data_IF_846305851742
#
_entry.id   IF_846305851742
#
_cell.length_a   1.000
_cell.length_b   1.000
_cell.length_c   1.000
_cell.angle_alpha   90.00
_cell.angle_beta   90.00
_cell.angle_gamma   90.00
#
_symmetry.space_group_name_H-M   'P 1'
#
loop_
_entity.id
_entity.type
_entity.pdbx_description
1 polymer ?
#
# COMPACT_ATOMS: atom_id res chain seq x y z
N UNK A 1 0.54 22.49 27.57
CA UNK A 1 -0.21 21.38 27.61
C UNK A 1 0.60 20.35 26.14
N UNK A 2 0.43 19.28 26.52
CA UNK A 2 0.98 18.15 25.79
C UNK A 2 0.68 18.09 24.46
N UNK A 3 1.07 18.12 23.09
CA UNK A 3 0.82 18.17 22.03
C UNK A 3 0.01 16.90 21.44
N UNK A 4 -1.23 16.59 21.42
CA UNK A 4 -1.93 15.40 21.15
C UNK A 4 -2.25 15.57 19.52
N UNK A 5 -1.54 13.95 19.18
CA UNK A 5 -1.44 13.55 17.62
C UNK A 5 -2.84 14.07 17.06
N UNK A 6 -2.74 14.26 15.90
CA UNK A 6 -4.53 14.69 15.20
C UNK A 6 -5.22 13.30 14.90
N UNK A 7 -4.50 11.96 14.53
CA UNK A 7 -5.07 10.90 14.84
C UNK A 7 -5.92 10.75 16.19
N UNK A 8 -5.42 11.26 17.41
CA UNK A 8 -5.77 10.43 18.64
C UNK A 8 -7.01 11.77 18.73
N UNK A 9 -6.86 12.92 18.68
CA UNK A 9 -7.76 14.49 18.01
C UNK A 9 -8.88 13.83 17.63
N UNK A 10 -8.68 13.39 16.34
CA UNK A 10 -9.96 13.60 15.83
C UNK A 10 -10.44 12.04 15.65
N UNK A 11 -10.20 11.21 16.19
CA UNK A 11 -10.89 10.02 16.90
C UNK A 11 -12.26 9.70 16.80
N UNK A 12 -13.15 9.10 16.07
CA UNK A 12 -14.80 8.92 16.02
C UNK A 12 -14.74 8.88 17.17
N UNK A 13 -15.64 9.42 18.00
CA UNK A 13 -16.78 9.19 19.39
C UNK A 13 -17.82 9.12 19.38
N UNK A 14 -18.78 9.39 17.96
CA UNK A 14 -19.73 8.95 17.40
C UNK A 14 -19.83 8.08 16.25
N UNK A 15 -21.27 7.45 16.16
CA UNK A 15 -21.10 6.92 15.01
C UNK A 15 -21.09 7.88 13.68
N UNK A 16 -21.68 8.82 13.73
CA UNK A 16 -22.11 10.47 12.72
C UNK A 16 -21.01 10.60 12.55
N UNK A 17 -19.18 10.19 13.38
CA UNK A 17 -17.92 10.97 12.79
C UNK A 17 -17.13 9.78 12.22
N UNK A 18 -17.79 8.80 11.97
CA UNK A 18 -17.32 7.36 11.02
C UNK A 18 -17.45 7.68 9.46
N UNK A 19 -16.18 7.69 9.23
CA UNK A 19 -16.25 8.11 7.45
C UNK A 19 -16.24 6.55 6.76
N UNK A 20 -17.15 6.75 5.68
CA UNK A 20 -16.63 5.36 4.64
C UNK A 20 -17.48 3.62 5.43
N UNK A 21 -17.92 3.95 6.12
CA UNK A 21 -18.62 2.78 6.55
C UNK A 21 -19.75 2.78 6.94
N UNK A 22 -20.79 2.99 6.06
CA UNK A 22 -21.96 3.42 6.44
C UNK A 22 -22.89 2.35 6.42
N UNK A 23 -23.07 1.35 5.75
CA UNK A 23 -23.24 0.30 5.97
C UNK A 23 -23.38 -1.46 7.56
N UNK A 24 -22.30 -0.26 8.23
CA UNK A 24 -21.99 -1.60 8.99
C UNK A 24 -22.87 -0.48 10.53
N UNK A 25 -22.11 1.01 10.19
CA UNK A 25 -22.45 1.92 11.39
C UNK A 25 -24.12 1.90 11.57
N UNK A 26 -25.06 2.14 10.14
CA UNK A 26 -26.37 1.52 10.00
C UNK A 26 -26.89 0.28 10.86
N UNK A 27 -26.16 -0.85 10.57
CA UNK A 27 -26.65 -1.93 11.24
C UNK A 27 -26.41 -1.64 12.79
N UNK A 28 -25.57 -1.29 13.00
CA UNK A 28 -25.23 -1.55 14.38
C UNK A 28 -25.81 -0.28 15.10
N UNK A 29 -26.36 0.48 14.63
CA UNK A 29 -27.48 1.92 15.20
C UNK A 29 -28.24 1.03 15.42
N UNK A 30 -29.41 0.49 14.14
CA UNK A 30 -29.86 -0.13 14.57
C UNK A 30 -30.25 -1.68 15.71
N UNK A 31 -29.27 -2.22 15.68
CA UNK A 31 -29.15 -2.68 16.81
C UNK A 31 -29.42 -2.44 18.10
N UNK A 32 -28.71 -0.79 18.60
CA UNK A 32 -29.04 -0.08 19.71
C UNK A 32 -30.25 0.36 19.96
N UNK A 33 -30.68 0.77 19.18
CA UNK A 33 -32.34 1.03 18.92
C UNK A 33 -33.37 0.03 19.18
N UNK A 34 -32.98 -1.00 18.43
CA UNK A 34 -34.10 -2.05 18.78
C UNK A 34 -33.66 -3.20 19.91
N UNK A 35 -32.60 -2.49 20.83
CA UNK A 35 -31.63 -3.45 21.71
C UNK A 35 -31.52 -4.78 21.37
N UNK A 36 -31.56 -5.13 20.32
CA UNK A 36 -30.89 -6.71 19.42
C UNK A 36 -29.31 -6.80 18.86
N UNK A 37 -28.31 -6.72 20.10
CA UNK A 37 -27.47 -6.83 19.78
C UNK A 37 -26.63 -8.09 20.34
N UNK A 38 -25.25 -8.73 19.71
CA UNK A 38 -25.20 -9.96 19.27
C UNK A 38 -23.88 -9.90 20.73
N UNK A 39 -24.45 -10.86 21.24
CA UNK A 39 -22.95 -11.40 22.22
C UNK A 39 -21.28 -11.09 22.30
N UNK A 40 -21.35 -11.49 20.70
CA UNK A 40 -20.06 -11.60 19.95
C UNK A 40 -20.00 -10.87 18.45
N UNK A 41 -18.62 -9.84 18.55
CA UNK A 41 -18.90 -9.52 17.24
C UNK A 41 -17.75 -9.79 17.22
N UNK A 42 -17.18 -9.75 15.22
CA UNK A 42 -15.88 -10.00 14.63
C UNK A 42 -15.77 -8.70 13.83
N UNK A 43 -14.86 -8.11 13.71
CA UNK A 43 -14.61 -6.88 13.26
C UNK A 43 -13.09 -7.72 12.50
N UNK A 44 -13.21 -6.75 11.15
CA UNK A 44 -11.99 -7.66 9.91
C UNK A 44 -12.11 -6.15 8.96
N UNK A 45 -10.82 -6.07 8.50
CA UNK A 45 -10.52 -5.33 7.05
C UNK A 45 -9.01 -4.61 7.70
N UNK A 46 -8.75 -3.66 6.79
CA UNK A 46 -7.23 -2.96 7.05
C UNK A 46 -7.16 -2.14 8.47
N UNK A 47 -5.84 -1.85 8.26
CA UNK A 47 -5.51 -1.54 9.31
C UNK A 47 -6.10 -0.05 9.17
N UNK A 48 -6.13 0.92 10.00
CA UNK A 48 -6.63 2.27 10.08
C UNK A 48 -7.91 2.50 9.49
N UNK A 49 -9.17 1.60 9.23
CA UNK A 49 -10.12 1.52 8.49
C UNK A 49 -11.55 1.69 9.64
N UNK A 50 -11.39 1.79 10.99
CA UNK A 50 -11.88 2.31 11.63
C UNK A 50 -12.40 1.19 12.95
N UNK A 51 -11.67 0.40 12.42
CA UNK A 51 -12.52 -1.40 13.46
C UNK A 51 -12.50 -1.06 15.02
N UNK A 52 -11.64 -0.42 15.90
CA UNK A 52 -11.60 -0.26 16.97
C UNK A 52 -12.25 1.14 17.53
N UNK A 53 -11.93 2.28 16.95
CA UNK A 53 -12.98 3.22 16.93
C UNK A 53 -14.39 2.84 16.84
N UNK A 54 -14.94 2.05 15.82
CA UNK A 54 -16.44 2.05 15.88
C UNK A 54 -17.25 0.64 17.06
N UNK A 55 -15.29 -0.34 17.44
CA UNK A 55 -15.89 -1.17 18.66
C UNK A 55 -15.96 -0.29 19.82
N UNK A 56 -15.12 0.66 20.14
CA UNK A 56 -15.18 1.73 21.20
C UNK A 56 -16.84 2.54 21.45
N UNK A 57 -16.81 3.13 20.15
CA UNK A 57 -18.34 3.61 19.94
C UNK A 57 -19.42 2.63 20.65
N UNK A 58 -19.27 1.12 19.89
CA UNK A 58 -20.32 0.31 20.04
C UNK A 58 -20.98 0.01 21.62
N UNK A 59 -19.56 0.23 22.39
CA UNK A 59 -19.09 -0.28 23.68
C UNK A 59 -19.58 0.95 24.33
N UNK A 60 -19.97 2.05 24.16
CA UNK A 60 -20.65 3.22 24.98
C UNK A 60 -21.68 3.13 24.76
N UNK A 61 -22.30 3.01 23.37
CA UNK A 61 -23.50 2.95 22.95
C UNK A 61 -24.54 1.63 23.76
N UNK A 62 -23.97 0.70 23.72
CA UNK A 62 -24.55 -0.42 24.12
C UNK A 62 -24.81 0.22 25.75
N UNK A 63 -23.96 0.75 26.54
CA UNK A 63 -24.14 1.06 27.79
C UNK A 63 -25.28 2.32 28.52
N UNK A 64 -24.92 3.37 26.77
CA UNK A 64 -25.38 4.15 27.27
C UNK A 64 -26.63 4.44 27.76
N UNK A 65 -27.70 5.22 28.72
CA UNK A 65 -28.59 5.51 29.33
C UNK A 65 -29.93 5.76 28.37
N UNK A 66 -29.03 6.72 27.55
CA UNK A 66 -29.79 7.37 26.77
C UNK A 66 -29.54 8.11 25.46
N UNK A 67 -29.33 6.52 24.62
CA UNK A 67 -28.82 6.76 23.40
C UNK A 67 -29.66 7.49 22.18
N UNK A 68 -29.01 8.79 21.48
CA UNK A 68 -30.02 9.06 20.60
C UNK A 68 -29.60 8.93 19.09
N UNK A 69 -30.48 8.24 18.63
CA UNK A 69 -30.37 7.45 17.47
C UNK A 69 -29.40 6.58 16.97
N UNK A 70 -29.46 5.86 18.51
CA UNK A 70 -28.38 4.76 18.58
C UNK A 70 -26.76 5.49 18.54
N UNK A 71 -26.83 6.57 18.83
CA UNK A 71 -25.41 6.95 19.08
C UNK A 71 -25.30 6.98 20.53
N UNK A 72 -23.99 6.92 21.02
CA UNK A 72 -23.89 7.28 22.65
C UNK A 72 -24.18 8.71 23.26
N UNK A 73 -25.17 9.42 24.04
CA UNK A 73 -25.37 10.33 24.27
C UNK A 73 -24.39 11.31 24.58
N UNK A 74 -23.20 10.64 25.05
CA UNK A 74 -22.04 11.67 25.16
C UNK A 74 -22.14 12.46 26.64
N UNK A 75 -22.82 12.12 27.74
CA UNK A 75 -23.50 13.06 29.00
C UNK A 75 -23.82 12.26 29.81
N UNK A 76 -23.87 10.67 29.96
CA UNK A 76 -24.44 10.17 31.25
C UNK A 76 -22.60 9.57 31.36
N UNK A 77 -22.99 8.99 32.74
CA UNK A 77 -21.92 8.72 33.03
C UNK A 77 -21.36 7.20 32.44
N UNK A 78 -22.08 6.67 32.00
CA UNK A 78 -21.75 4.85 31.14
C UNK A 78 -20.66 5.92 29.90
N UNK A 79 -20.96 6.93 29.67
CA UNK A 79 -20.41 7.36 27.91
C UNK A 79 -19.09 8.26 28.34
N UNK A 80 -19.36 9.36 29.39
CA UNK A 80 -18.70 10.30 29.97
C UNK A 80 -17.62 9.86 30.73
N UNK A 81 -16.78 8.61 30.95
CA UNK A 81 -16.77 7.82 32.49
C UNK A 81 -14.84 8.83 31.96
N UNK A 82 -14.64 9.30 33.08
CA UNK A 82 -13.64 9.75 33.37
C UNK A 82 -11.92 9.43 32.98
N UNK A 83 -10.97 9.48 32.65
CA UNK A 83 -10.12 9.09 32.34
C UNK A 83 -9.34 7.49 31.47
N UNK A 84 -10.36 7.94 30.50
CA UNK A 84 -10.42 6.55 29.52
C UNK A 84 -10.38 4.87 30.61
N UNK A 85 -10.30 4.81 31.09
CA UNK A 85 -9.71 3.59 31.84
C UNK A 85 -11.77 3.18 33.30
N UNK A 86 -12.40 2.56 32.12
CA UNK A 86 -13.48 1.89 32.47
C UNK A 86 -13.22 0.46 32.83
N UNK A 87 -13.80 0.11 34.35
CA UNK A 87 -13.60 -1.27 34.45
C UNK A 87 -14.36 -2.58 34.06
N UNK A 88 -15.62 -2.18 33.32
CA UNK A 88 -16.64 -2.67 32.76
C UNK A 88 -16.51 -2.67 30.79
N UNK A 89 -16.14 -1.76 30.21
CA UNK A 89 -15.35 -1.41 29.12
C UNK A 89 -13.77 -1.88 28.75
N UNK A 90 -13.21 -2.89 28.79
CA UNK A 90 -11.58 -3.51 28.77
C UNK A 90 -11.35 -3.70 27.33
N UNK A 91 -10.42 -3.15 26.88
CA UNK A 91 -9.57 -2.89 25.89
C UNK A 91 -8.54 -3.22 26.20
N UNK A 92 -7.76 -4.62 25.04
CA UNK A 92 -7.03 -5.70 25.20
C UNK A 92 -6.71 -5.65 23.49
N UNK A 93 -4.94 -5.26 23.68
CA UNK A 93 -4.03 -5.45 22.56
C UNK A 93 -3.87 -6.68 22.67
N UNK A 94 -4.07 -7.79 21.67
CA UNK A 94 -3.66 -9.16 21.80
C UNK A 94 -2.25 -9.55 21.36
N UNK A 95 -1.52 -8.31 20.42
CA UNK A 95 -0.07 -8.51 20.65
C UNK A 95 0.85 -8.21 21.84
N UNK A 96 0.17 -7.61 22.89
CA UNK A 96 0.78 -7.34 24.30
C UNK A 96 0.45 -8.53 24.93
N UNK A 97 -1.04 -8.93 24.66
CA UNK A 97 -1.37 -10.12 26.01
C UNK A 97 -1.76 -11.55 24.75
N UNK A 98 -0.62 -11.52 24.50
CA UNK A 98 -1.17 -13.05 23.55
C UNK A 98 -1.02 -14.41 24.41
N UNK A 99 -0.51 -14.25 25.23
CA UNK A 99 -0.44 -15.30 26.31
C UNK A 99 -1.87 -16.30 26.95
N UNK A 100 -1.93 -17.52 26.87
CA UNK A 100 -3.30 -18.49 27.54
C UNK A 100 -3.34 -17.61 28.86
N UNK A 101 -2.92 -17.22 30.07
CA UNK A 101 -2.65 -17.04 30.73
C UNK A 101 -3.32 -15.70 30.94
N UNK A 102 -3.31 -15.16 30.26
CA UNK A 102 -4.29 -12.98 30.13
C UNK A 102 -5.46 -14.02 29.92
N UNK A 103 -5.85 -14.69 29.03
CA UNK A 103 -6.87 -14.38 28.42
C UNK A 103 -7.90 -15.40 29.33
N UNK A 104 -7.01 -16.65 30.25
CA UNK A 104 -7.72 -17.60 31.34
C UNK A 104 -8.06 -16.01 31.99
N UNK A 105 -7.29 -14.99 32.94
CA UNK A 105 -8.30 -14.16 33.73
C UNK A 105 -8.84 -13.20 33.18
N UNK A 106 -9.41 -12.84 32.28
CA UNK A 106 -10.09 -12.04 31.41
C UNK A 106 -11.49 -12.97 31.32
N UNK A 107 -11.16 -14.25 30.69
CA UNK A 107 -12.38 -15.40 31.46
C UNK A 107 -13.20 -15.17 32.39
N UNK A 108 -12.21 -15.51 33.35
CA UNK A 108 -12.61 -15.58 35.26
C UNK A 108 -13.14 -14.15 35.30
N UNK A 109 -12.66 -12.98 35.18
CA UNK A 109 -13.10 -11.87 35.14
C UNK A 109 -14.46 -11.16 34.75
N UNK A 110 -14.79 -12.05 33.91
CA UNK A 110 -16.14 -12.71 32.45
C UNK A 110 -17.03 -12.89 33.62
N UNK A 111 -17.22 -13.65 34.41
CA UNK A 111 -17.92 -14.25 35.58
C UNK A 111 -18.33 -13.33 36.28
N UNK A 112 -18.19 -12.38 36.86
CA UNK A 112 -18.01 -11.26 37.45
C UNK A 112 -19.15 -10.20 36.48
N UNK A 113 -20.20 -10.00 37.64
CA UNK A 113 -21.29 -8.94 37.36
C UNK A 113 -20.34 -7.43 36.75
N UNK A 114 -20.60 -6.92 35.83
CA UNK A 114 -20.04 -5.30 35.92
C UNK A 114 -20.52 -4.43 37.25
N UNK A 115 -19.75 -3.49 37.43
CA UNK A 115 -19.51 -2.72 38.40
C UNK A 115 -20.37 -1.21 38.49
N UNK A 116 -20.58 -0.65 37.00
CA UNK A 116 -20.90 0.41 36.96
C UNK A 116 -22.05 -0.05 35.65
N UNK A 117 -21.89 -0.54 34.67
CA UNK A 117 -22.84 -0.73 33.56
C UNK A 117 -23.62 -1.68 33.62
N UNK A 118 -24.54 -2.07 32.81
CA UNK A 118 -25.51 -2.76 32.34
C UNK A 118 -24.72 -4.26 31.56
N UNK A 119 -23.72 -3.96 30.88
CA UNK A 119 -22.93 -4.96 29.84
C UNK A 119 -21.35 -4.70 30.22
N UNK A 120 -20.59 -5.77 30.63
CA UNK A 120 -19.35 -5.98 30.62
C UNK A 120 -18.86 -6.40 29.70
N UNK A 121 -17.92 -4.98 28.70
CA UNK A 121 -17.19 -5.33 27.34
C UNK A 121 -15.77 -5.51 26.91
N UNK A 122 -15.14 -6.55 26.24
CA UNK A 122 -14.35 -6.81 26.35
C UNK A 122 -14.03 -6.61 24.53
N UNK A 123 -12.90 -5.32 24.75
CA UNK A 123 -12.39 -5.00 23.35
C UNK A 123 -11.48 -6.04 23.21
N UNK A 124 -10.80 -6.99 22.20
CA UNK A 124 -9.96 -7.54 21.87
C UNK A 124 -9.45 -6.83 20.10
N UNK A 125 -8.15 -5.97 20.20
CA UNK A 125 -7.83 -5.98 18.93
C UNK A 125 -6.48 -6.61 18.92
N UNK A 126 -6.74 -6.95 17.09
CA UNK A 126 -5.35 -7.46 16.69
C UNK A 126 -5.55 -9.14 17.16
N UNK A 127 -6.84 -9.94 17.30
CA UNK A 127 -7.25 -11.20 18.06
C UNK A 127 -6.18 -11.95 17.42
N UNK A 128 -5.94 -12.02 15.90
CA UNK A 128 -5.19 -12.95 14.89
C UNK A 128 -4.12 -13.41 16.10
N UNK A 129 -3.61 -12.52 17.37
CA UNK A 129 -2.00 -12.49 17.60
C UNK A 129 -2.37 -13.47 18.73
N UNK A 130 -3.48 -13.86 19.24
CA UNK A 130 -4.06 -14.98 20.55
C UNK A 130 -2.92 -16.20 20.05
N UNK A 131 -2.47 -17.26 20.86
CA UNK A 131 -2.50 -18.43 20.55
C UNK A 131 -3.66 -19.43 20.70
N UNK A 132 -2.74 -20.33 20.01
CA UNK A 132 -4.32 -21.59 19.27
C UNK A 132 -4.93 -21.81 21.06
N UNK A 133 -4.15 -21.78 22.14
CA UNK A 133 -4.74 -22.06 23.43
C UNK A 133 -5.56 -20.93 24.14
N UNK A 134 -4.78 -20.04 24.17
CA UNK A 134 -5.72 -18.62 24.50
C UNK A 134 -7.00 -18.70 23.42
N UNK A 135 -7.34 -19.13 21.77
CA UNK A 135 -8.58 -19.14 21.22
C UNK A 135 -9.48 -19.87 21.68
N UNK A 136 -8.58 -21.35 21.94
CA UNK A 136 -9.80 -22.55 23.11
C UNK A 136 -10.18 -22.10 23.90
N UNK A 137 -9.11 -21.39 25.16
CA UNK A 137 -9.64 -21.04 25.95
C UNK A 137 -11.21 -19.96 26.07
N UNK A 138 -11.11 -19.28 25.16
CA UNK A 138 -11.99 -17.61 24.56
C UNK A 138 -13.22 -18.65 24.55
N UNK A 139 -13.41 -19.81 23.36
CA UNK A 139 -14.61 -20.45 22.86
C UNK A 139 -15.49 -20.45 23.67
N UNK A 140 -14.85 -21.18 25.33
CA UNK A 140 -16.20 -21.45 25.92
C UNK A 140 -17.03 -20.78 26.16
N UNK A 141 -16.36 -19.36 26.29
CA UNK A 141 -16.89 -18.34 26.92
C UNK A 141 -17.71 -17.51 25.71
N UNK A 142 -17.28 -17.44 24.37
CA UNK A 142 -17.77 -17.29 23.51
C UNK A 142 -19.23 -18.10 22.78
N UNK A 143 -19.20 -19.22 23.63
CA UNK A 143 -20.38 -20.39 23.04
C UNK A 143 -21.55 -19.98 24.43
N UNK A 144 -20.97 -20.29 25.20
CA UNK A 144 -22.06 -19.58 26.53
C UNK A 144 -21.91 -18.79 27.34
N UNK A 145 -21.49 -17.33 26.80
CA UNK A 145 -21.26 -15.45 27.10
C UNK A 145 -22.39 -15.50 28.31
N UNK A 146 -21.63 -15.35 29.54
CA UNK A 146 -22.35 -14.91 30.88
C UNK A 146 -23.72 -13.36 29.89
N UNK A 147 -24.72 -13.17 30.13
CA UNK A 147 -25.76 -12.56 29.97
C UNK A 147 -25.58 -10.92 29.93
N UNK A 148 -24.32 -10.59 30.92
CA UNK A 148 -23.89 -9.46 30.78
C UNK A 148 -22.75 -9.20 30.30
N UNK A 149 -22.04 -10.35 29.52
CA UNK A 149 -21.13 -10.02 28.69
C UNK A 149 -21.09 -9.86 27.31
N UNK A 150 -20.18 -8.67 26.57
CA UNK A 150 -20.17 -8.79 25.18
C UNK A 150 -18.88 -8.65 24.63
N UNK A 151 -17.76 -9.34 23.92
CA UNK A 151 -16.93 -9.85 23.35
C UNK A 151 -16.82 -8.89 21.66
N UNK A 152 -16.15 -7.60 21.10
CA UNK A 152 -15.91 -6.92 20.09
C UNK A 152 -14.51 -7.72 19.85
N UNK A 153 -13.90 -8.89 18.77
CA UNK A 153 -12.64 -8.79 18.37
C UNK A 153 -12.68 -8.06 16.68
N UNK A 154 -11.40 -7.54 17.45
CA UNK A 154 -11.05 -7.15 15.88
C UNK A 154 -9.69 -7.51 15.43
N UNK A 155 -9.82 -7.70 13.89
CA UNK A 155 -8.08 -8.49 13.37
C UNK A 155 -8.36 -7.96 11.92
N UNK A 156 -7.10 -7.43 11.37
CA UNK A 156 -6.73 -7.61 10.58
C UNK A 156 -6.33 -8.62 9.29
N UNK A 157 -5.96 -9.64 9.81
CA UNK A 157 -5.54 -10.93 9.05
C UNK A 157 -7.14 -12.27 9.61
N UNK A 158 -7.82 -12.03 8.88
CA UNK A 158 -9.18 -12.62 8.99
C UNK A 158 -8.96 -14.30 8.92
N UNK A 159 -7.86 -14.54 8.15
CA UNK A 159 -7.41 -15.65 7.68
C UNK A 159 -6.81 -16.73 8.54
N UNK A 160 -6.27 -15.81 9.69
CA UNK A 160 -5.45 -16.30 10.84
C UNK A 160 -6.91 -16.49 12.08
N UNK A 161 -7.93 -16.19 12.23
CA UNK A 161 -8.91 -16.35 12.88
C UNK A 161 -9.52 -17.73 12.70
N UNK A 162 -9.43 -18.54 13.90
CA UNK A 162 -10.55 -20.07 13.61
C UNK A 162 -11.95 -20.13 13.28
N UNK A 163 -12.32 -20.68 12.37
CA UNK A 163 -13.85 -20.89 12.08
C UNK A 163 -14.73 -20.93 13.06
N UNK A 164 -14.54 -22.18 14.34
CA UNK A 164 -15.17 -21.89 15.45
C UNK A 164 -15.65 -21.05 15.97
N UNK A 165 -14.17 -19.91 15.99
CA UNK A 165 -14.88 -18.22 16.37
C UNK A 165 -15.70 -17.63 15.80
N UNK A 166 -15.55 -17.94 14.35
CA UNK A 166 -16.12 -17.26 13.21
C UNK A 166 -17.60 -17.34 13.31
N UNK A 167 -18.27 -18.69 13.06
CA UNK A 167 -19.17 -19.65 13.11
C UNK A 167 -20.33 -18.38 14.62
N UNK A 168 -19.36 -17.95 16.04
CA UNK A 168 -19.99 -17.81 16.99
C UNK A 168 -20.25 -16.42 16.80
N UNK A 169 -19.92 -15.67 15.87
CA UNK A 169 -19.24 -14.17 15.70
C UNK A 169 -20.58 -13.36 14.84
N UNK A 170 -20.98 -12.42 15.10
CA UNK A 170 -21.55 -11.32 14.07
C UNK A 170 -20.23 -10.78 13.40
N UNK A 171 -20.21 -10.88 12.30
CA UNK A 171 -18.94 -10.51 11.30
C UNK A 171 -19.17 -9.21 10.37
N UNK A 172 -18.52 -8.41 10.63
CA UNK A 172 -18.42 -7.08 9.99
C UNK A 172 -17.10 -6.71 9.12
N UNK A 173 -17.48 -6.76 7.79
CA UNK A 173 -15.86 -6.62 6.81
C UNK A 173 -15.84 -5.08 6.69
N UNK A 174 -14.95 -4.56 6.95
CA UNK A 174 -14.57 -2.71 7.33
C UNK A 174 -13.77 -2.78 5.96
N UNK A 175 -14.51 -2.21 4.76
CA UNK A 175 -13.72 -1.75 3.16
C UNK A 175 -12.73 -0.84 3.28
N UNK A 176 -11.56 -0.58 2.93
CA UNK A 176 -10.55 0.23 2.80
C UNK A 176 -11.97 1.49 2.47
N UNK A 177 -11.27 2.83 3.13
CA UNK A 177 -12.26 3.77 2.83
C UNK A 177 -11.71 4.99 1.49
N UNK A 178 -12.78 5.51 0.39
CA UNK A 178 -12.33 5.85 -0.80
C UNK A 178 -11.61 7.19 -0.35
N UNK A 179 -10.65 7.12 -1.23
CA UNK A 179 -9.77 8.83 -1.31
C UNK A 179 -10.06 10.38 -0.85
N UNK A 180 -12.03 9.96 -1.76
CA UNK A 180 -12.80 11.31 -1.71
C UNK A 180 -13.35 10.95 -0.33
N UNK A 181 -13.93 10.21 0.14
CA UNK A 181 -14.05 10.49 2.00
C UNK A 181 -13.01 10.90 2.92
N UNK A 182 -11.62 9.89 2.21
CA UNK A 182 -10.79 10.57 3.13
C UNK A 182 -10.41 11.79 3.46
N UNK A 183 -10.47 12.72 1.85
CA UNK A 183 -10.05 14.12 1.53
C UNK A 183 -11.13 14.96 2.24
N UNK A 184 -12.36 14.34 2.18
CA UNK A 184 -13.53 14.83 3.13
C UNK A 184 -13.15 15.33 4.32
N UNK A 185 -13.11 14.28 5.30
CA UNK A 185 -12.43 14.36 6.52
C UNK A 185 -11.36 15.36 7.10
N UNK A 186 -10.06 14.93 5.89
CA UNK A 186 -8.81 15.89 6.06
C UNK A 186 -8.85 17.43 5.95
N UNK A 187 -9.81 17.70 4.83
CA UNK A 187 -10.68 19.47 4.58
C UNK A 187 -11.12 19.52 6.22
N UNK A 188 -12.13 18.75 6.87
CA UNK A 188 -12.81 19.12 7.93
C UNK A 188 -11.83 19.26 9.18
N UNK A 189 -10.70 18.55 9.29
CA UNK A 189 -9.94 18.43 10.25
C UNK A 189 -8.99 19.94 9.77
N UNK A 190 -8.53 20.10 8.73
CA UNK A 190 -7.69 21.51 8.50
C UNK A 190 -8.16 22.51 8.70
N UNK A 191 -9.79 22.68 8.58
CA UNK A 191 -11.08 23.84 9.36
C UNK A 191 -10.75 23.88 10.24
N UNK A 192 -10.88 22.70 10.98
CA UNK A 192 -10.72 22.45 12.57
C UNK A 192 -9.81 23.04 13.05
N UNK A 193 -8.76 23.01 13.10
CA UNK A 193 -6.87 23.56 12.90
C UNK A 193 -6.78 24.37 12.38
N UNK A 194 -7.59 25.23 11.53
CA UNK A 194 -6.60 26.39 10.52
C UNK A 194 -5.87 26.34 10.32
N UNK A 195 -5.60 25.67 9.47
CA UNK A 195 -4.18 25.14 9.06
C UNK A 195 -4.78 25.49 7.08
N UNK A 196 -4.90 26.69 7.06
CA UNK A 196 -5.09 26.97 5.72
C UNK A 196 -3.80 27.10 4.61
N UNK A 197 -2.63 27.18 4.85
CA UNK A 197 -1.63 26.58 4.28
C UNK A 197 -1.56 25.53 3.66
N UNK A 198 -2.30 24.09 4.26
CA UNK A 198 -2.30 22.96 3.99
C UNK A 198 -4.04 22.73 3.39
N UNK A 199 -4.47 24.07 3.08
CA UNK A 199 -5.98 23.88 2.57
C UNK A 199 -5.93 24.04 0.91
N UNK A 200 -4.98 22.30 0.28
CA UNK A 200 -5.23 22.48 -1.20
C UNK A 200 -5.89 21.08 -1.20
N UNK A 201 -6.27 21.07 -2.34
CA UNK A 201 -7.19 19.73 -2.98
C UNK A 201 -6.05 18.78 -3.62
N UNK A 202 -5.02 19.19 -4.25
CA UNK A 202 -3.86 18.09 -4.94
C UNK A 202 -3.29 17.73 -3.70
N UNK A 203 -2.71 18.56 -2.41
CA UNK A 203 -2.18 17.86 -1.32
C UNK A 203 -3.02 17.20 -0.58
N UNK A 204 -4.27 17.39 -0.52
CA UNK A 204 -5.08 16.24 0.43
C UNK A 204 -5.26 15.44 -0.03
N UNK A 205 -5.69 14.93 -1.85
CA UNK A 205 -5.45 13.93 -2.15
C UNK A 205 -4.39 13.19 -2.50
N UNK A 206 -3.27 14.15 -2.78
CA UNK A 206 -1.92 13.11 -2.11
C UNK A 206 -2.30 12.48 -0.86
N UNK A 207 -1.96 13.10 0.39
CA UNK A 207 -2.08 12.70 1.63
C UNK A 207 -3.11 11.76 1.40
N UNK A 208 -4.48 11.41 1.03
CA UNK A 208 -5.31 10.24 0.91
C UNK A 208 -4.17 9.07 0.07
N UNK A 209 -3.99 10.05 -0.66
CA UNK A 209 -3.22 8.66 -1.76
C UNK A 209 -2.60 7.97 -1.15
N UNK A 210 -1.79 8.19 -0.31
CA UNK A 210 -0.32 7.79 0.35
C UNK A 210 -0.87 6.81 2.07
N UNK A 211 -1.84 7.10 2.01
CA UNK A 211 -2.81 6.43 3.42
C UNK A 211 -3.04 5.35 2.92
N UNK A 212 -3.57 5.30 1.13
CA UNK A 212 -4.36 3.54 1.05
C UNK A 212 -5.04 3.20 1.36
N UNK A 213 -6.27 4.08 2.05
CA UNK A 213 -7.58 3.77 2.46
C UNK A 213 -7.57 3.64 3.73
N UNK A 214 -6.10 4.37 4.52
CA UNK A 214 -6.11 3.72 6.17
C UNK A 214 -6.49 5.38 6.19
N UNK A 215 -7.41 5.90 7.00
CA UNK A 215 -8.09 7.37 7.72
C UNK A 215 -7.13 7.38 8.53
N UNK A 216 -6.81 6.61 9.69
CA UNK A 216 -5.58 6.78 10.63
C UNK A 216 -4.44 6.81 10.21
N UNK A 217 -4.00 6.51 8.88
CA UNK A 217 -2.58 6.50 8.44
C UNK A 217 -2.47 8.37 7.68
N UNK A 218 -3.51 8.29 7.16
CA UNK A 218 -3.78 9.57 6.27
C UNK A 218 -4.00 10.91 7.02
N UNK A 219 -4.21 10.86 8.79
CA UNK A 219 -4.12 11.70 9.29
C UNK A 219 -3.28 11.74 9.88
N UNK A 220 -2.27 10.55 10.14
CA UNK A 220 -0.97 11.12 10.96
C UNK A 220 -0.05 11.67 9.36
N UNK A 221 -0.07 11.27 8.01
CA UNK A 221 0.77 11.89 7.55
C UNK A 221 0.42 13.27 7.24
N UNK A 222 -0.93 14.30 7.41
CA UNK A 222 -1.67 15.49 7.77
C UNK A 222 -0.71 15.98 9.01
N UNK A 223 -0.42 15.23 10.28
CA UNK A 223 -0.26 15.55 11.70
C UNK A 223 1.29 15.45 10.90
N UNK A 224 2.20 15.05 10.33
CA UNK A 224 3.51 15.28 9.71
C UNK A 224 3.67 16.03 8.90
N UNK A 225 2.86 16.38 7.93
CA UNK A 225 3.04 18.00 7.13
C UNK A 225 3.09 18.99 8.46
N UNK A 226 1.83 19.35 9.28
CA UNK A 226 1.49 20.03 9.92
C UNK A 226 2.89 20.32 10.77
N UNK A 227 3.82 19.86 11.70
CA UNK A 227 4.67 19.54 11.75
C UNK A 227 6.12 20.19 11.40
N UNK A 228 5.97 20.23 10.01
CA UNK A 228 7.27 20.17 9.26
C UNK A 228 7.20 21.97 8.74
N UNK A 229 5.54 22.66 8.32
CA UNK A 229 5.52 23.29 7.93
C UNK A 229 4.38 24.27 8.45
N UNK A 230 4.49 24.37 9.87
CA UNK A 230 3.21 25.30 11.08
C UNK A 230 4.54 26.19 10.81
N UNK A 231 6.06 26.22 10.79
CA UNK A 231 7.19 27.27 11.49
C UNK A 231 7.19 28.38 10.21
N UNK A 232 6.73 28.38 8.92
CA UNK A 232 7.28 28.94 7.98
C UNK A 232 6.35 30.47 7.45
N UNK A 233 4.97 30.14 7.62
CA UNK A 233 3.59 30.91 7.15
C UNK A 233 4.24 30.80 5.62
N UNK A 234 4.58 30.33 4.93
CA UNK A 234 4.66 30.13 3.40
C UNK A 234 3.43 29.62 3.02
N UNK A 235 3.20 29.71 1.40
CA UNK A 235 2.06 28.93 0.89
C UNK A 235 2.99 27.34 0.48
N UNK A 236 2.92 26.29 1.12
CA UNK A 236 3.04 25.22 0.62
C UNK A 236 2.96 24.67 -0.64
N UNK A 237 3.17 24.06 -1.19
CA UNK A 237 3.38 23.26 -3.02
C UNK A 237 3.17 21.58 -2.27
N UNK A 238 2.41 21.04 -3.58
CA UNK A 238 2.40 19.95 -3.92
C UNK A 238 3.88 19.31 -3.64
N UNK A 239 4.92 20.18 -4.30
CA UNK A 239 6.04 19.49 -4.88
C UNK A 239 6.87 19.60 -2.97
N UNK A 240 6.93 20.16 -2.25
CA UNK A 240 7.08 20.50 -0.91
C UNK A 240 6.74 19.14 -0.17
N UNK A 241 4.81 18.99 -0.52
CA UNK A 241 5.26 17.71 0.78
C UNK A 241 5.01 16.41 0.01
N UNK A 242 5.63 16.76 -1.29
CA UNK A 242 5.94 15.14 -2.02
C UNK A 242 7.42 15.09 -1.72
N UNK A 243 8.10 16.37 -1.65
CA UNK A 243 10.26 16.39 -0.72
C UNK A 243 9.91 15.52 0.65
N UNK A 244 8.99 16.07 1.24
CA UNK A 244 9.17 15.96 2.69
C UNK A 244 8.84 14.26 3.05
N UNK A 245 8.33 13.58 1.80
CA UNK A 245 8.11 12.00 1.97
C UNK A 245 8.79 10.91 1.46
N UNK A 246 9.47 12.01 0.39
CA UNK A 246 10.73 11.64 -0.15
C UNK A 246 10.32 11.04 -1.52
N UNK A 247 8.99 11.10 -2.42
CA UNK A 247 9.03 11.11 -3.01
C UNK A 247 10.06 11.21 -4.32
N UNK A 248 10.15 10.39 -5.70
CA UNK A 248 10.70 10.54 -6.44
C UNK A 248 10.60 11.91 -7.36
N UNK A 249 11.05 12.69 -7.73
CA UNK A 249 10.72 13.71 -9.10
C UNK A 249 10.68 12.88 -10.27
N UNK A 250 9.58 13.64 -10.62
CA UNK A 250 8.94 13.19 -12.52
C UNK A 250 10.56 12.89 -12.95
N UNK A 251 11.01 14.28 -12.82
CA UNK A 251 12.69 14.15 -14.31
C UNK A 251 13.58 13.70 -13.82
N UNK A 252 13.45 13.16 -12.52
CA UNK A 252 14.42 11.67 -12.47
C UNK A 252 13.81 10.56 -12.51
N UNK A 253 12.53 10.26 -12.26
CA UNK A 253 11.87 9.34 -12.98
C UNK A 253 11.93 8.84 -14.75
N UNK A 254 12.14 9.75 -15.34
CA UNK A 254 12.16 10.17 -16.42
C UNK A 254 13.15 10.08 -17.16
N UNK A 255 14.45 10.56 -16.45
CA UNK A 255 15.80 10.51 -16.79
C UNK A 255 16.17 8.20 -16.38
N UNK A 256 15.45 7.92 -15.03
CA UNK A 256 16.02 6.54 -14.94
C UNK A 256 15.08 5.94 -16.21
N UNK A 257 14.10 6.21 -16.67
CA UNK A 257 13.00 5.64 -18.08
C UNK A 257 13.91 5.35 -19.11
N UNK A 258 14.36 6.91 -19.26
CA UNK A 258 15.61 7.16 -20.57
C UNK A 258 16.62 6.13 -20.67
N UNK A 259 17.15 5.94 -19.49
CA UNK A 259 18.69 5.21 -19.78
C UNK A 259 18.19 3.66 -19.86
N UNK A 260 16.89 3.24 -19.16
CA UNK A 260 16.96 2.00 -18.65
C UNK A 260 16.27 1.46 -20.85
N UNK A 261 15.39 2.63 -21.17
CA UNK A 261 15.42 2.35 -23.01
C UNK A 261 16.58 2.50 -23.96
N UNK A 262 17.34 2.91 -23.50
CA UNK A 262 18.67 3.92 -24.12
C UNK A 262 19.98 2.00 -24.06
N UNK A 263 19.03 1.15 -23.32
CA UNK A 263 20.25 0.56 -22.57
C UNK A 263 21.30 0.95 -21.48
N UNK A 264 21.36 1.61 -20.83
CA UNK A 264 22.88 2.62 -20.96
C UNK A 264 22.59 2.42 -19.01
N UNK A 265 23.33 1.42 -18.95
CA UNK A 265 23.14 0.72 -17.34
C UNK A 265 24.10 1.33 -16.55
N UNK A 266 25.20 2.03 -16.69
CA UNK A 266 26.01 3.33 -16.09
C UNK A 266 25.25 4.25 -15.64
N UNK A 267 24.35 4.73 -16.23
CA UNK A 267 23.67 6.25 -15.87
C UNK A 267 22.72 5.82 -14.91
N UNK A 268 21.81 4.77 -15.55
CA UNK A 268 20.76 4.48 -14.47
C UNK A 268 21.42 3.51 -13.06
N UNK A 269 22.49 2.90 -13.16
CA UNK A 269 23.17 3.06 -11.93
C UNK A 269 23.43 4.20 -10.97
N UNK A 270 24.25 5.27 -12.17
CA UNK A 270 24.69 6.26 -11.35
C UNK A 270 23.36 7.31 -10.89
N UNK A 271 21.70 7.24 -11.15
CA UNK A 271 20.50 7.73 -10.79
C UNK A 271 20.51 7.29 -9.65
N UNK A 272 20.15 5.88 -9.57
CA UNK A 272 19.99 4.93 -8.46
C UNK A 272 20.68 5.38 -7.30
N UNK A 273 22.24 5.66 -7.50
CA UNK A 273 22.93 6.01 -6.38
C UNK A 273 22.80 7.22 -6.05
N UNK A 274 22.95 7.75 -6.78
CA UNK A 274 22.36 9.34 -6.24
C UNK A 274 21.08 9.27 -5.19
N UNK A 275 19.80 9.03 -5.64
CA UNK A 275 18.49 8.64 -5.24
C UNK A 275 18.86 8.39 -3.73
N UNK A 276 20.03 6.78 -3.74
CA UNK A 276 19.91 6.42 -2.10
C UNK A 276 21.01 7.17 -1.15
N UNK A 277 21.78 7.76 -1.86
CA UNK A 277 22.68 8.67 -0.49
C UNK A 277 22.49 10.37 -0.40
N UNK A 278 20.75 10.31 -0.86
CA UNK A 278 20.20 11.61 -0.96
C UNK A 278 19.17 11.27 0.04
N UNK A 279 18.97 9.83 0.83
CA UNK A 279 17.89 9.10 1.72
C UNK A 279 16.70 8.79 0.82
N UNK A 280 16.37 9.02 -0.42
CA UNK A 280 15.00 8.51 -1.28
C UNK A 280 14.88 7.37 -0.62
N UNK A 281 13.40 6.90 -0.60
CA UNK A 281 13.23 5.35 -0.61
C UNK A 281 12.83 4.59 -1.41
N UNK A 282 14.13 3.47 -1.56
CA UNK A 282 14.32 2.51 -2.91
C UNK A 282 12.69 1.27 -3.38
N UNK A 283 12.12 1.29 -1.96
CA UNK A 283 10.62 1.17 -2.39
C UNK A 283 9.84 1.73 -3.08
N UNK A 284 9.47 3.21 -2.72
CA UNK A 284 8.71 3.87 -3.60
C UNK A 284 9.47 4.48 -4.93
N UNK A 285 10.76 4.41 -5.20
CA UNK A 285 11.56 4.18 -6.26
C UNK A 285 10.61 3.33 -7.44
N UNK A 286 11.14 1.95 -6.70
CA UNK A 286 10.35 0.95 -7.93
C UNK A 286 9.15 0.90 -7.81
N UNK A 287 8.29 1.07 -6.80
CA UNK A 287 6.87 1.57 -7.17
C UNK A 287 6.56 2.56 -8.27
N UNK A 288 7.14 3.86 -7.95
CA UNK A 288 7.44 4.53 -9.10
C UNK A 288 7.29 4.01 -10.72
N UNK A 289 8.91 3.23 -10.77
CA UNK A 289 9.01 2.59 -11.80
C UNK A 289 7.55 1.59 -12.64
N UNK A 290 7.48 0.32 -11.76
CA UNK A 290 6.16 -0.23 -11.89
C UNK A 290 4.92 0.75 -12.15
N UNK A 291 4.31 1.68 -11.35
CA UNK A 291 3.08 2.12 -11.82
C UNK A 291 3.40 2.93 -13.31
N UNK A 292 4.53 3.44 -13.78
CA UNK A 292 4.92 3.81 -15.09
C UNK A 292 4.67 2.66 -15.93
N UNK A 293 4.96 1.99 -16.10
CA UNK A 293 5.39 0.58 -16.84
C UNK A 293 3.68 0.32 -16.69
N UNK A 294 2.69 0.18 -15.83
CA UNK A 294 2.05 -0.44 -15.72
C UNK A 294 0.75 0.65 -16.46
N UNK A 295 1.09 1.70 -16.26
CA UNK A 295 0.16 3.11 -17.45
C UNK A 295 0.21 2.48 -18.64
N UNK A 296 1.61 2.51 -19.23
CA UNK A 296 2.15 2.29 -20.16
C UNK A 296 1.27 0.69 -20.49
N UNK A 297 1.73 -0.04 -20.17
CA UNK A 297 0.92 -1.58 -21.08
C UNK A 297 -0.52 -0.69 -21.37
N UNK A 298 -1.46 -0.53 -20.06
CA UNK A 298 -2.80 -0.38 -20.36
C UNK A 298 -2.99 0.81 -21.72
N UNK A 299 -2.06 1.37 -22.09
CA UNK A 299 -2.39 2.78 -22.38
C UNK A 299 -1.42 2.12 -24.20
N UNK A 300 -0.58 0.98 -24.07
CA UNK A 300 -0.18 1.08 -25.51
C UNK A 300 -0.52 0.84 -26.64
N UNK A 301 0.18 1.16 -27.70
CA UNK A 301 -0.52 0.75 -29.14
C UNK A 301 0.45 0.14 -29.59
N UNK A 302 0.91 -1.18 -29.15
CA UNK A 302 1.75 -1.75 -30.22
C UNK A 302 1.90 -3.18 -29.77
N UNK A 303 1.75 -4.43 -29.43
CA UNK A 303 1.55 -5.50 -29.06
C UNK A 303 3.34 -5.78 -28.24
N UNK A 304 4.65 -5.54 -29.12
CA UNK A 304 5.59 -5.40 -28.65
C UNK A 304 5.74 -4.85 -27.31
N UNK A 305 5.13 -3.20 -27.14
CA UNK A 305 5.04 -2.15 -26.75
C UNK A 305 4.46 -2.86 -25.18
N UNK A 306 3.44 -3.87 -25.17
CA UNK A 306 2.94 -4.61 -24.36
C UNK A 306 4.21 -5.42 -23.72
N UNK A 307 4.45 -6.30 -24.40
CA UNK A 307 5.24 -7.13 -23.80
C UNK A 307 7.29 -6.83 -23.18
N UNK A 308 7.35 -5.79 -23.36
CA UNK A 308 8.28 -5.02 -22.94
C UNK A 308 7.67 -4.62 -21.52
N UNK A 309 6.26 -3.75 -21.38
CA UNK A 309 6.26 -3.57 -20.10
C UNK A 309 5.85 -4.27 -19.68
N UNK A 310 5.01 -5.60 -19.62
CA UNK A 310 5.05 -6.84 -18.97
C UNK A 310 6.06 -7.39 -17.94
N UNK A 311 7.35 -7.66 -19.67
CA UNK A 311 8.40 -8.19 -18.74
C UNK A 311 8.92 -7.23 -17.35
N UNK A 312 8.98 -5.97 -17.45
CA UNK A 312 9.46 -4.65 -16.65
C UNK A 312 8.54 -4.45 -15.48
N UNK A 313 7.46 -4.77 -15.25
CA UNK A 313 6.82 -5.30 -14.63
C UNK A 313 6.78 -6.27 -13.70
N UNK A 314 6.87 -7.77 -14.16
CA UNK A 314 7.47 -8.46 -13.80
C UNK A 314 8.36 -8.70 -12.58
N UNK A 315 9.28 -7.97 -13.57
CA UNK A 315 10.82 -7.78 -12.81
C UNK A 315 10.80 -6.96 -11.29
N UNK A 316 10.05 -5.52 -11.75
CA UNK A 316 9.65 -4.49 -10.72
C UNK A 316 9.28 -5.17 -9.62
N UNK A 317 7.56 -6.19 -9.73
CA UNK A 317 7.05 -6.89 -9.20
C UNK A 317 7.81 -7.72 -8.19
N UNK A 318 8.92 -8.74 -8.75
CA UNK A 318 9.66 -9.20 -8.07
C UNK A 318 10.46 -8.32 -7.01
N UNK A 319 10.99 -7.02 -7.25
CA UNK A 319 12.39 -6.39 -6.87
C UNK A 319 11.08 -5.94 -5.45
N UNK A 320 10.15 -6.00 -5.14
CA UNK A 320 9.05 -5.13 -4.67
C UNK A 320 8.70 -5.86 -3.83
N UNK A 321 8.59 -6.86 -4.06
CA UNK A 321 8.43 -8.16 -3.14
C UNK A 321 9.75 -8.40 -2.19
N UNK A 322 11.18 -7.82 -2.75
CA UNK A 322 12.40 -8.88 -2.26
C UNK A 322 13.12 -7.74 -1.33
N UNK A 323 12.33 -6.20 -1.49
CA UNK A 323 12.76 -4.93 -0.76
C UNK A 323 12.54 -4.94 0.56
N UNK A 324 11.01 -5.28 0.65
CA UNK A 324 10.63 -5.58 2.01
C UNK A 324 11.12 -6.48 2.73
N UNK A 325 11.83 -7.80 2.43
CA UNK A 325 12.55 -8.60 3.38
C UNK A 325 13.78 -8.62 3.47
N UNK A 326 14.12 -7.68 3.00
CA UNK A 326 15.90 -7.80 2.57
C UNK A 326 16.42 -6.10 3.25
N UNK A 327 17.81 -6.46 4.04
CA UNK A 327 18.61 -5.75 4.28
C UNK A 327 19.48 -4.80 3.37
N UNK A 328 19.70 -5.57 2.35
CA UNK A 328 20.85 -5.40 1.53
C UNK A 328 19.70 -4.80 0.14
N UNK A 329 19.15 -3.85 0.03
CA UNK A 329 18.23 -3.09 -0.84
C UNK A 329 18.67 -2.38 -1.89
N UNK A 330 19.68 -2.16 -1.89
CA UNK A 330 20.87 -1.02 -3.04
C UNK A 330 20.78 -2.53 -3.80
N UNK A 331 21.45 -3.38 -3.44
CA UNK A 331 22.27 -4.35 -4.49
C UNK A 331 21.42 -5.43 -4.98
N UNK A 332 19.67 -5.48 -4.25
CA UNK A 332 18.93 -5.82 -5.35
C UNK A 332 18.06 -4.99 -6.19
N UNK A 333 18.29 -3.94 -6.08
CA UNK A 333 17.81 -2.88 -7.29
C UNK A 333 18.75 -2.63 -8.26
N UNK A 334 20.08 -2.66 -8.12
CA UNK A 334 21.17 -2.53 -8.89
C UNK A 334 21.08 -3.93 -9.97
N UNK A 335 21.02 -4.97 -9.42
CA UNK A 335 20.15 -6.56 -10.22
C UNK A 335 19.26 -6.38 -10.85
N UNK A 336 18.21 -5.81 -10.44
CA UNK A 336 16.90 -5.67 -10.88
C UNK A 336 17.02 -4.40 -12.25
N UNK A 337 17.74 -3.33 -12.34
CA UNK A 337 18.28 -2.54 -13.39
C UNK A 337 19.23 -2.99 -14.36
N UNK A 338 20.33 -3.71 -13.51
CA UNK A 338 20.63 -4.54 -14.57
C UNK A 338 19.79 -5.47 -16.08
N UNK A 339 19.10 -6.66 -15.18
CA UNK A 339 18.25 -7.24 -15.72
C UNK A 339 17.05 -6.49 -16.57
N UNK A 340 16.71 -5.30 -16.25
CA UNK A 340 16.03 -4.38 -17.21
C UNK A 340 16.71 -3.97 -18.31
N UNK A 341 17.81 -3.57 -18.16
CA UNK A 341 18.26 -3.02 -19.36
C UNK A 341 18.70 -4.09 -20.09
N UNK A 342 19.85 -5.15 -19.80
CA UNK A 342 19.77 -6.71 -20.34
C UNK A 342 19.25 -7.42 -20.64
N UNK A 343 17.80 -7.95 -21.56
CA UNK A 343 17.02 -9.16 -21.63
C UNK A 343 17.99 -9.97 -22.13
N UNK A 344 19.49 -10.07 -22.63
CA UNK A 344 20.03 -11.66 -22.55
C UNK A 344 20.27 -12.30 -20.89
N UNK A 345 20.36 -11.25 -20.13
CA UNK A 345 20.23 -12.26 -18.51
C UNK A 345 19.10 -12.45 -18.00
N UNK A 346 18.23 -13.01 -18.57
CA UNK A 346 16.99 -13.97 -19.13
C UNK A 346 16.84 -15.02 -19.85
N UNK A 347 16.18 -15.69 -19.54
CA UNK A 347 15.69 -16.91 -20.56
C UNK A 347 14.43 -17.05 -20.75
N UNK A 348 13.54 -15.72 -20.49
CA UNK A 348 11.84 -15.89 -20.86
C UNK A 348 11.46 -16.09 -21.95
N UNK A 349 10.45 -16.12 -22.64
CA UNK A 349 9.30 -15.63 -23.91
C UNK A 349 9.99 -14.20 -24.06
N UNK A 350 9.51 -13.41 -23.33
CA UNK A 350 9.26 -12.02 -23.33
C UNK A 350 10.92 -11.39 -23.90
N UNK A 351 11.78 -11.89 -22.93
CA UNK A 351 12.85 -11.15 -23.40
C UNK A 351 13.81 -11.80 -24.41
N UNK A 352 13.38 -13.10 -24.89
CA UNK A 352 13.45 -13.61 -26.16
C UNK A 352 13.19 -13.04 -27.31
N UNK A 353 12.04 -11.95 -27.13
CA UNK A 353 10.86 -11.29 -28.08
C UNK A 353 11.71 -9.95 -28.51
N UNK A 354 11.92 -9.45 -27.12
CA UNK A 354 12.38 -8.10 -26.94
C UNK A 354 14.10 -8.43 -27.55
N UNK A 355 15.07 -9.14 -27.38
CA UNK A 355 16.00 -9.55 -28.30
C UNK A 355 15.91 -9.58 -29.77
N UNK A 356 14.66 -10.23 -30.34
CA UNK A 356 14.69 -10.64 -31.55
C UNK A 356 14.12 -9.12 -32.02
N UNK A 357 13.51 -8.01 -31.61
CA UNK A 357 13.20 -6.79 -31.91
C UNK A 357 13.97 -5.98 -31.88
N UNK A 358 15.24 -5.87 -30.85
CA UNK A 358 16.63 -5.04 -30.58
C UNK A 358 17.41 -5.51 -32.01
N UNK A 359 17.34 -6.28 -32.54
CA UNK A 359 18.25 -7.02 -33.46
C UNK A 359 17.76 -6.76 -34.77
N UNK A 360 16.34 -6.62 -35.34
CA UNK A 360 15.35 -6.16 -36.28
C UNK A 360 15.85 -4.86 -36.36
N UNK A 361 15.95 -3.96 -35.23
CA UNK A 361 16.16 -2.27 -35.30
C UNK A 361 17.40 -1.98 -35.94
N UNK A 362 18.46 -2.93 -35.42
CA UNK A 362 19.89 -3.00 -35.70
C UNK A 362 20.03 -3.17 -36.83
N UNK A 363 19.56 -3.98 -37.68
CA UNK A 363 19.63 -4.23 -39.31
C UNK A 363 19.19 -3.30 -40.14
N UNK A 364 17.80 -2.63 -39.47
CA UNK A 364 17.24 -2.00 -40.53
C UNK A 364 17.98 -0.24 -40.39
N UNK A 365 18.47 0.06 -39.21
CA UNK A 365 19.52 0.89 -39.48
C UNK A 365 20.74 1.06 -39.68
N UNK A 366 21.04 -0.11 -40.26
CA UNK A 366 22.40 -0.46 -40.81
C UNK A 366 22.04 -0.83 -42.20
N UNK A 367 20.82 -1.04 -43.03
CA UNK A 367 20.48 -0.99 -44.47
C UNK A 367 20.25 0.18 -44.70
N UNK A 368 19.92 1.23 -44.19
CA UNK A 368 19.69 2.52 -44.40
C UNK A 368 20.60 3.44 -44.48
N UNK A 369 21.79 3.03 -44.40
CA UNK A 369 23.28 3.63 -44.57
C UNK A 369 23.47 3.32 -46.22
N UNK A 370 23.95 4.50 -46.93
CA UNK A 370 23.97 4.68 -47.97
C UNK A 370 25.16 3.70 -48.32
N UNK A 371 25.05 2.78 -49.55
CA UNK A 371 26.51 1.67 -50.06
C UNK A 371 26.84 2.51 -50.32
N UNK A 372 28.32 2.77 -49.77
CA UNK A 372 29.26 3.47 -50.12
C UNK A 372 30.02 2.32 -51.04
N UNK A 373 30.21 2.57 -52.25
CA UNK A 373 30.24 1.75 -53.50
C UNK A 373 31.66 1.17 -53.01
N UNK A 374 31.77 -0.09 -52.81
CA UNK A 374 33.26 -0.99 -52.44
C UNK A 374 34.10 -0.07 -53.63
N UNK A 375 35.31 0.46 -53.60
CA UNK A 375 36.18 0.89 -54.34
C UNK A 375 36.87 -0.83 -54.81
N UNK A 376 36.52 -0.49 -56.09
CA UNK A 376 36.90 -1.68 -57.24
C UNK A 376 38.53 -1.75 -57.15
N UNK A 377 38.88 -2.39 -56.52
CA UNK A 377 40.43 -3.07 -56.79
C UNK A 377 40.75 -3.74 -58.23
N UNK A 378 40.62 -2.91 -59.26
CA UNK A 378 41.30 -3.42 -60.27
C UNK A 378 42.69 -4.31 -60.24
N UNK A 379 42.54 -5.56 -60.24
CA UNK A 379 43.52 -6.19 -59.64
C UNK A 379 44.45 -6.46 -61.82
N UNK A 380 45.32 -5.84 -61.92
CA UNK A 380 45.87 -5.93 -63.28
C UNK A 380 46.61 -7.20 -62.65
N UNK A 381 46.07 -8.10 -63.43
CA UNK A 381 47.23 -9.41 -63.62
C UNK A 381 47.71 -9.13 -64.99
N UNK A 382 48.93 -9.24 -65.39
CA UNK A 382 49.58 -9.00 -66.61
C UNK A 382 49.80 -10.58 -66.98
N UNK A 383 49.67 -10.93 -68.21
CA UNK A 383 49.61 -12.11 -68.97
C UNK A 383 51.40 -11.96 -69.27
N UNK A 384 51.54 -13.25 -69.99
CA UNK A 384 53.17 -13.05 -70.33
C UNK A 384 53.06 -12.16 -71.57
N UNK A 385 52.50 -12.09 -71.90
CA UNK A 385 52.31 -11.05 -73.57
C UNK A 385 52.18 -9.41 -73.12
N UNK A 386 52.35 -9.24 -72.46
CA UNK A 386 51.99 -7.46 -72.05
C UNK A 386 51.04 -7.08 -72.34
N UNK A 387 49.92 -7.48 -72.82
CA UNK A 387 48.30 -7.24 -73.09
C UNK A 387 47.51 -7.34 -71.92
N UNK A 388 46.41 -6.01 -71.32
CA UNK A 388 45.78 -6.06 -70.45
C UNK A 388 44.64 -6.63 -70.78
N UNK A 389 44.20 -7.27 -70.10
CA UNK A 389 42.62 -8.30 -70.37
C UNK A 389 42.05 -7.63 -68.93
N UNK A 390 40.49 -6.78 -69.21
CA UNK A 390 39.79 -6.41 -68.89
C UNK A 390 38.37 -7.65 -68.34
N UNK A 391 38.12 -7.94 -66.94
CA UNK A 391 37.09 -8.95 -66.96
C UNK A 391 35.81 -8.13 -66.32
N UNK A 392 34.72 -7.72 -66.51
CA UNK A 392 33.74 -7.72 -66.00
C UNK A 392 33.06 -9.21 -65.29
N UNK A 393 33.43 -9.51 -64.23
CA UNK A 393 33.05 -10.94 -63.35
C UNK A 393 32.01 -10.38 -62.59
N UNK A 394 30.56 -10.28 -62.68
CA UNK A 394 29.69 -10.72 -61.52
C UNK A 394 30.02 -12.54 -61.15
N UNK A 395 30.17 -12.18 -59.76
CA UNK A 395 30.61 -13.38 -58.94
C UNK A 395 29.64 -13.95 -58.53
N UNK A 396 29.14 -15.26 -59.36
CA UNK A 396 27.57 -16.04 -58.44
C UNK A 396 28.31 -16.75 -57.45
N UNK A 397 27.72 -16.91 -56.23
CA UNK A 397 28.34 -17.98 -55.20
C UNK A 397 26.87 -18.61 -55.34
N UNK A 398 27.80 -20.00 -55.97
CA UNK A 398 26.55 -21.33 -55.53
C UNK A 398 26.93 -21.98 -54.30
N UNK A 399 26.30 -21.35 -53.68
CA UNK A 399 26.22 -22.50 -52.01
C UNK A 399 25.64 -23.91 -52.76
N UNK A 400 26.46 -24.92 -52.38
CA UNK A 400 26.08 -26.44 -52.23
C UNK A 400 25.66 -26.40 -50.70
N UNK A 401 24.80 -26.98 -50.31
CA UNK A 401 24.91 -27.64 -49.39
C UNK A 401 24.96 -28.98 -49.32
N UNK A 402 26.10 -29.68 -48.38
CA UNK A 402 26.16 -30.38 -48.15
C UNK A 402 26.13 -31.01 -46.72
#
# INVERSE_FOLDING_TARGET
>A
MAYLALYRKYRPSTFDDVYGQDAIVRTLRNQIINQKFAHAYLFYGLRGSGKTSVARILSRAINCENPVNGNPCMQCDSCCYKNDVNPDIIEIDAASNSSVENIRKLIDEAKYKPTYMKYKIYIIDEVHMLSGSAFNALLKTIEEPPAHVVFILCTTEMYKVPDTIKSRCQIFNFKPISKDVIVENLKRIVVSEQLDHLNNDEILYYIASKGDGSMRDSVSILDECVCNFDVTGQNITLSDVKQLFGDIEDTVLQNMIKAIREDNILEALDILHSQYYDGRSLNEFARALYQYYFDNYTHHSTEIEGIVSERFMRILGELISSLERSNNKLVLFEIALIKLCKPEMENDYNSVVQRMNNLEKRLDSQTNKPFDPIPTQVISEKDENNEMIYYNGVMSINATLV
#
